data_IF_661047471493
#
_entry.id   IF_661047471493
#
_cell.length_a   1.000
_cell.length_b   1.000
_cell.length_c   1.000
_cell.angle_alpha   90.00
_cell.angle_beta   90.00
_cell.angle_gamma   90.00
#
_symmetry.space_group_name_H-M   'P 1'
#
loop_
_entity.id
_entity.type
_entity.pdbx_description
1 polymer ?
#
# COMPACT_ATOMS: atom_id res chain seq x y z
N UNK A 1 13.76 17.39 24.06
CA UNK A 1 13.97 15.13 23.68
C UNK A 1 13.34 14.94 22.31
N UNK A 2 14.42 14.42 21.45
CA UNK A 2 14.25 14.25 20.10
C UNK A 2 13.46 12.80 19.95
N UNK A 3 12.29 12.34 19.33
CA UNK A 3 11.66 11.22 18.55
C UNK A 3 12.72 10.70 17.49
N UNK A 4 12.94 9.88 18.03
CA UNK A 4 13.66 9.08 16.84
C UNK A 4 12.36 8.01 15.50
N UNK A 5 12.18 8.32 14.72
CA UNK A 5 11.68 7.49 14.01
C UNK A 5 12.25 6.20 13.49
N UNK A 6 11.21 5.37 13.62
CA UNK A 6 11.50 3.71 12.99
C UNK A 6 10.60 2.83 11.96
N UNK A 7 11.30 2.01 11.50
CA UNK A 7 10.60 1.36 10.40
C UNK A 7 10.07 0.33 11.01
N UNK A 8 8.84 0.04 11.36
CA UNK A 8 8.19 -1.33 12.41
C UNK A 8 7.60 -2.29 11.26
N UNK A 9 7.85 -2.70 10.11
CA UNK A 9 6.92 -3.14 8.88
C UNK A 9 7.52 -3.02 7.60
N UNK A 10 7.98 -4.01 7.03
CA UNK A 10 8.46 -3.70 5.52
C UNK A 10 8.22 -4.74 4.51
N UNK A 11 7.06 -4.92 3.52
CA UNK A 11 6.34 -5.72 2.81
C UNK A 11 6.15 -5.63 1.31
N UNK A 12 6.63 -6.58 0.39
CA UNK A 12 6.03 -6.35 -1.10
C UNK A 12 5.13 -7.16 -1.32
N UNK A 13 4.57 -7.02 -2.86
CA UNK A 13 3.64 -7.92 -3.78
C UNK A 13 4.82 -8.76 -4.34
N UNK A 14 4.37 -10.08 -4.96
CA UNK A 14 5.71 -10.76 -5.93
C UNK A 14 5.24 -9.58 -7.44
N UNK A 15 6.65 -9.46 -8.05
CA UNK A 15 6.89 -8.92 -9.12
C UNK A 15 6.58 -9.84 -10.24
N UNK A 16 5.60 -9.82 -11.31
CA UNK A 16 4.99 -10.24 -12.83
C UNK A 16 5.61 -9.02 -14.07
N UNK A 17 6.21 -9.97 -14.56
CA UNK A 17 6.45 -9.34 -15.96
C UNK A 17 4.95 -8.16 -16.41
N UNK A 18 5.37 -7.33 -17.27
CA UNK A 18 4.06 -6.14 -18.10
C UNK A 18 3.14 -7.18 -18.96
N UNK A 19 1.92 -7.50 -18.30
CA UNK A 19 0.98 -8.38 -19.14
C UNK A 19 1.11 -9.56 -18.92
N UNK A 20 1.74 -10.20 -17.66
CA UNK A 20 1.66 -11.85 -17.26
C UNK A 20 0.56 -11.62 -16.17
N UNK A 21 1.02 -12.93 -15.14
CA UNK A 21 0.89 -13.71 -14.41
C UNK A 21 0.10 -12.50 -13.45
N UNK A 22 0.05 -11.05 -13.66
CA UNK A 22 -0.67 -10.00 -12.45
C UNK A 22 -1.40 -8.70 -13.68
N UNK A 23 -1.72 -9.10 -15.21
CA UNK A 23 -1.79 -8.05 -15.64
C UNK A 23 -3.60 -7.70 -15.42
N UNK A 24 -4.52 -9.08 -15.01
CA UNK A 24 -5.85 -8.77 -14.85
C UNK A 24 -5.85 -8.59 -12.85
N UNK A 25 -5.53 -7.60 -12.27
CA UNK A 25 -5.28 -7.40 -11.18
C UNK A 25 -5.24 -5.76 -11.31
N UNK A 26 -6.35 -5.43 -10.37
CA UNK A 26 -6.13 -3.69 -10.50
C UNK A 26 -5.29 -3.53 -9.56
N UNK A 27 -5.10 -2.41 -10.17
CA UNK A 27 -3.56 -1.65 -9.09
C UNK A 27 -3.62 -1.01 -8.18
N UNK A 28 -4.84 -1.31 -7.81
CA UNK A 28 -4.89 -0.37 -5.96
C UNK A 28 -5.52 -1.83 -5.04
N UNK A 29 -5.78 -2.81 -5.75
CA UNK A 29 -5.65 -4.09 -4.54
C UNK A 29 -3.87 -4.54 -4.15
N UNK A 30 -2.88 -4.37 -5.22
CA UNK A 30 -1.17 -4.49 -4.87
C UNK A 30 -1.71 -3.13 -3.53
N UNK A 31 -1.89 -2.37 -3.64
CA UNK A 31 -1.41 -1.63 -2.92
C UNK A 31 -2.16 -1.57 -1.26
N UNK A 32 -3.45 -2.27 -1.35
CA UNK A 32 -4.08 -2.56 -0.26
C UNK A 32 -3.61 -3.84 0.64
N UNK A 33 -3.48 -4.97 -0.11
CA UNK A 33 -2.34 -5.97 -0.06
C UNK A 33 -0.96 -5.92 0.64
N UNK A 34 -0.35 -4.78 0.61
CA UNK A 34 0.54 -4.58 1.30
C UNK A 34 0.45 -4.22 2.03
N UNK A 35 -0.62 -3.29 2.05
CA UNK A 35 -0.55 -2.19 3.50
C UNK A 35 -1.59 -2.89 4.65
N UNK A 36 -2.31 -4.14 4.27
CA UNK A 36 -3.26 -4.81 5.39
C UNK A 36 -2.17 -5.48 5.73
N UNK A 37 -1.01 -6.07 5.14
CA UNK A 37 0.06 -7.30 5.59
C UNK A 37 0.79 -6.66 6.53
N UNK A 38 1.29 -5.46 5.94
CA UNK A 38 2.35 -4.42 6.74
C UNK A 38 1.80 -4.24 8.13
N UNK A 39 0.40 -3.85 8.44
CA UNK A 39 -0.28 -3.44 9.53
C UNK A 39 -0.28 -5.12 10.31
N UNK A 40 -0.72 -6.21 9.83
CA UNK A 40 -0.75 -7.27 10.24
C UNK A 40 0.45 -7.79 11.00
N UNK A 41 1.78 -7.35 10.07
CA UNK A 41 2.98 -8.07 10.92
C UNK A 41 3.73 -6.81 12.17
N UNK A 42 3.27 -5.65 11.90
CA UNK A 42 3.25 -4.92 13.05
C UNK A 42 2.37 -5.27 14.15
N UNK A 43 1.46 -5.78 14.10
CA UNK A 43 0.43 -6.07 15.33
C UNK A 43 -0.57 -4.85 15.10
N UNK A 44 -0.96 -3.95 14.46
CA UNK A 44 -1.66 -2.83 14.39
C UNK A 44 -2.73 -2.58 13.87
N UNK A 45 -3.61 -1.61 14.07
CA UNK A 45 -5.40 -1.61 14.02
C UNK A 45 -4.99 -0.20 12.76
N UNK A 46 -6.08 0.34 12.26
CA UNK A 46 -6.27 0.95 11.03
C UNK A 46 -6.23 2.38 12.08
N UNK A 47 -6.84 2.28 13.23
CA UNK A 47 -6.95 3.43 14.15
C UNK A 47 -5.46 3.74 14.34
N UNK A 48 -4.64 3.41 14.39
CA UNK A 48 -3.37 3.96 14.62
C UNK A 48 -2.55 4.28 13.45
N UNK A 49 -3.16 4.34 12.43
CA UNK A 49 -2.37 5.46 11.43
C UNK A 49 -2.97 6.73 10.81
N UNK A 50 -2.10 7.47 11.07
CA UNK A 50 -2.35 8.79 11.08
C UNK A 50 -2.84 8.99 9.39
N UNK A 51 -1.40 8.71 8.63
CA UNK A 51 -1.26 9.31 7.11
C UNK A 51 -0.82 8.00 6.26
N UNK A 52 -1.07 7.63 4.90
CA UNK A 52 -1.02 6.59 3.53
C UNK A 52 -0.27 7.62 2.57
N UNK A 53 0.69 7.34 2.35
CA UNK A 53 1.27 7.99 1.23
C UNK A 53 1.59 6.98 0.18
N UNK A 54 1.39 7.14 -0.93
CA UNK A 54 1.25 6.02 -2.20
C UNK A 54 2.12 6.38 -3.03
N UNK A 55 3.23 6.32 -3.82
CA UNK A 55 3.98 6.56 -4.62
C UNK A 55 2.81 5.70 -6.12
N UNK A 56 2.87 6.89 -6.94
CA UNK A 56 2.47 5.75 -8.42
C UNK A 56 2.93 6.59 -9.61
N UNK A 57 3.53 6.59 -10.14
CA UNK A 57 3.88 7.02 -12.06
C UNK A 57 2.71 7.24 -12.97
N UNK A 58 2.38 5.62 -13.09
CA UNK A 58 0.93 5.83 -14.39
C UNK A 58 -0.54 5.65 -13.38
N UNK A 59 -1.22 6.86 -13.56
CA UNK A 59 -2.44 6.50 -12.84
C UNK A 59 -3.16 6.59 -13.73
N UNK A 60 -3.99 4.96 -14.11
CA UNK A 60 -5.11 4.67 -14.98
C UNK A 60 -6.50 6.08 -15.01
N UNK A 61 -6.08 6.84 -14.73
CA UNK A 61 -7.75 7.94 -14.81
C UNK A 61 -7.59 8.84 -13.89
N UNK A 62 -6.78 9.44 -13.40
CA UNK A 62 -6.46 10.78 -12.99
C UNK A 62 -6.75 10.60 -11.52
N UNK A 63 -7.22 9.76 -10.54
CA UNK A 63 -7.27 9.42 -8.85
C UNK A 63 -6.36 8.53 -8.71
N UNK A 64 -5.91 9.13 -7.53
CA UNK A 64 -4.71 8.77 -7.05
C UNK A 64 -4.97 7.34 -6.08
N UNK A 65 -4.13 6.88 -6.18
CA UNK A 65 -3.98 4.73 -5.35
C UNK A 65 -4.24 5.16 -4.07
N UNK A 66 -4.12 5.40 -2.80
CA UNK A 66 -4.29 5.54 -1.88
C UNK A 66 -5.62 6.21 -1.63
N UNK A 67 -6.26 7.09 -2.25
CA UNK A 67 -7.23 7.78 -2.06
C UNK A 67 -8.62 6.53 -2.22
N UNK A 68 -8.37 5.56 -3.14
CA UNK A 68 -8.88 4.53 -3.35
C UNK A 68 -9.17 3.81 -2.06
N UNK A 69 -8.33 2.87 -1.53
CA UNK A 69 -8.05 2.48 -0.94
C UNK A 69 -8.85 2.69 0.82
N UNK A 70 -7.98 4.43 1.15
CA UNK A 70 -8.76 4.62 2.34
C UNK A 70 -10.65 4.24 2.31
N UNK A 71 -11.23 4.10 1.25
CA UNK A 71 -12.53 4.08 0.77
C UNK A 71 -13.16 2.27 0.62
N UNK A 72 -12.27 1.93 0.76
CA UNK A 72 -12.69 0.48 0.60
C UNK A 72 -12.18 -0.09 1.99
#
# INVERSE_FOLDING_TARGET
MKRDAVIVSAVRTAIARQGGALATVPAHIFGEEVIKEAMRRANIGPEMVDDVIMGNVLSGGGQGIATIIERE
#
